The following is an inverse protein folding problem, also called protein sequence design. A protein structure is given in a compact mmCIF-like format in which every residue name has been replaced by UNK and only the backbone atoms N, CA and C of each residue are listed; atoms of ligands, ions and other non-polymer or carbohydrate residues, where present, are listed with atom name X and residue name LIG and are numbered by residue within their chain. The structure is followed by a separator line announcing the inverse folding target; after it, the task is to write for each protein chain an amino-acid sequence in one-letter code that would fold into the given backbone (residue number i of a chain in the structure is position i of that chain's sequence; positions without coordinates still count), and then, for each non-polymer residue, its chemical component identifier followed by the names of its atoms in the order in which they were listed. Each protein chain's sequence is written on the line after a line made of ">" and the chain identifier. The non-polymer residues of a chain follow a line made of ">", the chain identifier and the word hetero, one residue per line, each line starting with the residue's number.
data_IF_263280878908
#
_entry.id   IF_263280878908
#
_cell.length_a   1.000
_cell.length_b   1.000
_cell.length_c   1.000
_cell.angle_alpha   90.00
_cell.angle_beta   90.00
_cell.angle_gamma   90.00
#
_symmetry.space_group_name_H-M   'P 1'
#
loop_
_entity.id
_entity.type
_entity.pdbx_description
1 polymer ?
#
# COMPACT_ATOMS: atom_id res chain seq x y z
N UNK A 1 -5.77 4.11 16.93
CA UNK A 1 -4.14 3.84 16.73
C UNK A 1 -4.20 4.00 15.07
N UNK A 2 -4.68 2.89 14.40
CA UNK A 2 -4.05 2.66 12.74
C UNK A 2 -4.79 2.97 12.32
N UNK A 3 -5.94 3.29 12.21
CA UNK A 3 -6.74 3.99 11.35
C UNK A 3 -6.85 5.65 11.29
N UNK A 4 -6.48 6.23 12.42
CA UNK A 4 -6.15 7.29 13.03
C UNK A 4 -4.92 8.04 12.14
N UNK A 5 -3.94 7.39 11.87
CA UNK A 5 -2.96 7.41 11.09
C UNK A 5 -2.63 6.85 9.70
N UNK A 6 -3.69 6.34 9.27
CA UNK A 6 -4.02 6.04 8.01
C UNK A 6 -4.76 6.94 7.66
N UNK A 7 -5.70 7.91 8.18
CA UNK A 7 -6.41 9.36 8.09
C UNK A 7 -5.31 10.47 8.03
N UNK A 8 -4.59 10.14 8.47
CA UNK A 8 -3.68 11.60 9.17
C UNK A 8 -2.75 11.50 8.07
N UNK A 9 -2.23 10.50 7.17
CA UNK A 9 -1.31 10.04 6.29
C UNK A 9 -0.98 10.96 5.27
N UNK A 10 0.29 11.47 4.45
CA UNK A 10 0.14 11.53 3.23
C UNK A 10 0.35 10.48 1.56
N UNK A 11 1.36 9.51 2.24
CA UNK A 11 1.16 8.45 2.05
C UNK A 11 0.99 7.17 2.47
N UNK A 12 0.29 6.52 1.56
CA UNK A 12 -0.01 4.78 2.47
C UNK A 12 0.96 3.71 1.47
N UNK A 13 2.28 3.36 2.04
CA UNK A 13 2.36 1.89 1.23
C UNK A 13 1.59 0.74 1.55
N UNK A 14 1.65 -0.23 0.81
CA UNK A 14 1.34 -1.11 1.04
C UNK A 14 1.79 -2.79 0.32
N UNK A 15 2.40 -3.42 0.86
CA UNK A 15 2.86 -4.37 0.55
C UNK A 15 2.64 -5.85 1.07
N UNK A 16 2.83 -7.09 0.01
CA UNK A 16 2.69 -7.88 0.53
C UNK A 16 1.46 -8.98 1.02
N UNK A 17 0.30 -8.09 0.62
CA UNK A 17 -1.14 -8.26 0.76
C UNK A 17 -2.03 -8.69 -0.01
N UNK A 18 -2.63 -9.45 -0.24
CA UNK A 18 -4.13 -9.63 -0.66
C UNK A 18 -4.83 -8.75 -0.78
N UNK A 19 -5.49 -7.17 0.36
CA UNK A 19 -6.15 -6.91 0.77
C UNK A 19 -7.49 -7.54 1.02
N UNK A 20 -7.64 -9.00 1.24
CA UNK A 20 -8.66 -9.46 1.64
C UNK A 20 -9.68 -9.50 2.77
N UNK A 21 -8.42 -9.23 3.66
CA UNK A 21 -8.83 -9.51 5.39
C UNK A 21 -9.32 -8.50 6.23
N UNK A 22 -10.45 -8.38 6.47
CA UNK A 22 -10.88 -7.35 7.32
C UNK A 22 -10.56 -7.21 8.95
N UNK A 23 -9.83 -6.38 9.67
CA UNK A 23 -10.48 -5.14 9.20
C UNK A 23 -8.82 -4.79 8.84
N UNK A 24 -8.25 -5.09 8.86
CA UNK A 24 -6.74 -4.60 8.17
C UNK A 24 -7.13 -4.35 6.24
N UNK A 25 -7.95 -4.46 5.46
CA UNK A 25 -7.79 -3.99 4.52
C UNK A 25 -8.70 -2.90 4.35
N UNK A 26 -9.29 -1.96 5.27
CA UNK A 26 -9.77 -0.75 6.08
C UNK A 26 -8.60 0.37 5.91
N UNK A 27 -7.41 -0.07 6.31
CA UNK A 27 -6.11 0.90 6.24
C UNK A 27 -6.28 1.62 4.97
N UNK A 28 -5.52 0.92 3.90
CA UNK A 28 -5.21 2.16 2.77
C UNK A 28 -7.14 2.52 2.34
N UNK A 29 -7.65 1.80 2.18
CA UNK A 29 -9.17 2.63 1.60
C UNK A 29 -9.73 3.88 2.76
N UNK A 30 -8.97 3.66 4.41
CA UNK A 30 -9.10 4.84 4.97
C UNK A 30 -8.23 6.17 4.71
N UNK A 31 -6.72 5.74 4.27
CA UNK A 31 -5.61 6.65 3.83
C UNK A 31 -6.33 7.71 2.58
N UNK A 32 -6.97 6.30 0.95
CA UNK A 32 -7.51 6.89 0.08
C UNK A 32 -8.53 8.07 0.20
N UNK A 33 -9.43 7.60 1.07
CA UNK A 33 -10.35 8.25 1.40
C UNK A 33 -10.09 10.11 1.68
N UNK A 34 -9.01 10.17 2.36
CA UNK A 34 -8.28 11.10 3.61
C UNK A 34 -7.77 12.08 2.39
N UNK A 35 -7.49 11.18 1.03
CA UNK A 35 -6.79 11.75 -0.05
C UNK A 35 -5.56 11.57 0.02
N UNK A 36 -4.63 10.79 1.10
CA UNK A 36 -3.68 9.68 0.78
C UNK A 36 -3.33 9.32 -0.51
N UNK A 37 -2.04 9.54 -1.15
CA UNK A 37 -1.32 8.71 -2.14
C UNK A 37 -1.28 6.80 -1.71
N UNK A 38 -1.71 6.38 -2.21
CA UNK A 38 -1.56 4.96 -2.09
C UNK A 38 -0.92 4.36 -3.33
N UNK A 39 0.26 3.39 -2.49
CA UNK A 39 1.33 2.37 -3.43
C UNK A 39 0.99 0.82 -3.07
N UNK A 40 0.84 0.57 -3.98
CA UNK A 40 0.36 -1.59 -4.06
C UNK A 40 1.61 -1.59 -4.10
N UNK A 41 2.56 -2.44 -3.32
CA UNK A 41 3.75 -3.17 -4.13
C UNK A 41 3.42 -4.86 -3.52
N UNK A 42 3.23 -5.73 -4.71
CA UNK A 42 2.65 -7.06 -4.82
C UNK A 42 3.07 -7.63 -6.13
N UNK A 43 3.17 -9.09 -6.37
CA UNK A 43 3.53 -9.86 -7.50
C UNK A 43 2.75 -9.62 -8.25
N UNK A 44 1.27 -10.01 -7.71
CA UNK A 44 -0.10 -10.13 -8.39
C UNK A 44 -1.11 -9.11 -7.88
N UNK A 45 -2.18 -8.72 -8.55
CA UNK A 45 -3.01 -7.99 -8.22
C UNK A 45 -4.12 -8.20 -7.24
N UNK A 46 -4.65 -7.38 -6.84
CA UNK A 46 -5.19 -7.48 -5.19
C UNK A 46 -6.45 -6.68 -5.17
N UNK A 47 -7.39 -7.02 -4.83
CA UNK A 47 -8.64 -6.17 -4.18
C UNK A 47 -8.27 -4.64 -4.20
N UNK A 48 -7.08 -3.95 -3.73
CA UNK A 48 -6.73 -2.82 -3.62
C UNK A 48 -6.46 -2.11 -5.01
N UNK A 49 -5.83 -2.91 -5.84
CA UNK A 49 -5.26 -2.79 -7.20
C UNK A 49 -5.85 -1.14 -7.71
N UNK A 50 -7.41 -1.70 -8.18
CA UNK A 50 -8.34 -0.68 -8.37
C UNK A 50 -8.64 0.84 -8.41
N UNK A 51 -8.19 0.93 -6.45
CA UNK A 51 -8.00 2.25 -5.79
C UNK A 51 -6.65 2.57 -5.63
N UNK A 52 -5.31 1.76 -5.79
CA UNK A 52 -4.09 2.68 -5.36
C UNK A 52 -4.49 3.46 -7.09
N UNK A 53 -3.17 4.35 -6.08
CA UNK A 53 -2.77 5.25 -7.18
C UNK A 53 -1.97 5.06 -8.17
N UNK A 54 -1.16 3.80 -7.62
CA UNK A 54 -0.14 3.19 -8.30
C UNK A 54 0.48 1.68 -7.82
N UNK A 55 0.33 1.22 -8.90
CA UNK A 55 0.37 -0.82 -8.37
C UNK A 55 1.76 -1.21 -8.99
N UNK A 56 2.88 -1.64 -8.05
CA UNK A 56 4.12 -1.81 -8.68
C UNK A 56 4.12 -3.52 -8.68
N UNK A 57 4.43 -4.15 -9.67
CA UNK A 57 4.36 -5.41 -9.80
C UNK A 57 6.02 -6.36 -9.81
N UNK A 58 5.98 -6.79 -8.53
CA UNK A 58 7.17 -7.57 -7.99
C UNK A 58 7.11 -7.97 -6.40
N UNK A 59 8.43 -8.64 -5.96
CA UNK A 59 8.02 -8.98 -4.79
C UNK A 59 8.79 -7.46 -4.04
N UNK A 60 7.86 -7.31 -2.40
CA UNK A 60 8.94 -6.41 -1.67
C UNK A 60 10.24 -6.35 -1.66
N UNK A 61 11.09 -7.70 -1.14
CA UNK A 61 12.35 -7.68 -1.27
C UNK A 61 13.25 -7.03 -2.05
N UNK A 62 12.79 -7.28 -3.50
CA UNK A 62 12.95 -6.66 -4.76
C UNK A 62 12.98 -5.08 -5.05
N UNK A 63 11.72 -4.44 -4.78
CA UNK A 63 10.94 -3.06 -5.13
C UNK A 63 11.70 -1.81 -3.93
N UNK A 64 11.21 -2.80 -2.92
CA UNK A 64 11.79 -1.51 -1.77
C UNK A 64 13.36 -1.14 -1.69
N UNK A 65 14.31 -1.91 -1.75
CA UNK A 65 15.50 -1.36 -1.89
C UNK A 65 15.49 -0.31 -3.05
N UNK A 66 14.96 -0.81 -3.92
CA UNK A 66 15.56 0.13 -5.53
C UNK A 66 14.37 1.97 -4.91
N UNK A 67 13.73 1.33 -4.74
CA UNK A 67 12.78 2.92 -3.81
C UNK A 67 13.48 3.93 -3.29
N UNK A 68 14.34 2.99 -2.05
CA UNK A 68 15.03 4.40 -1.26
C UNK A 68 16.86 4.04 -1.94
N UNK A 69 16.87 3.68 -3.01
CA UNK A 69 18.18 3.70 -3.23
C UNK A 69 19.55 3.24 -2.52
N UNK A 70 19.08 1.81 -1.90
CA UNK A 70 19.54 1.41 -1.08
C UNK A 70 20.28 0.03 -1.74
N UNK A 71 21.65 -0.27 -2.10
CA UNK A 71 22.17 -1.44 -2.29
C UNK A 71 21.59 -2.36 -1.48
N UNK A 72 20.93 -4.02 -1.83
CA UNK A 72 20.72 -4.85 -1.47
C UNK A 72 21.64 -5.84 -0.97
#
# INVERSE_FOLDING_TARGET
>A
MAYEKAAACDVCIVVGTSAVVYPANMIPRIAKREGAFVIEINPEETELTASADVSIRGKAAEVLPKLLNCEV
#
